data_IF_541280911859
#
_entry.id   IF_541280911859
#
_cell.length_a   1.000
_cell.length_b   1.000
_cell.length_c   1.000
_cell.angle_alpha   90.00
_cell.angle_beta   90.00
_cell.angle_gamma   90.00
#
_symmetry.space_group_name_H-M   'P 1'
#
loop_
_entity.id
_entity.type
_entity.pdbx_description
1 polymer ?
#
# COMPACT_ATOMS: atom_id res chain seq x y z
N UNK A 1 -35.33 7.10 -1.85
CA UNK A 1 -34.87 5.82 -1.15
C UNK A 1 -34.70 4.89 -2.55
N UNK A 2 -33.37 4.47 -2.60
CA UNK A 2 -33.05 3.63 -3.77
C UNK A 2 -33.33 2.21 -3.33
N UNK A 3 -34.51 1.55 -3.55
CA UNK A 3 -34.81 0.61 -3.27
C UNK A 3 -33.77 -0.81 -3.44
N UNK A 4 -33.89 -1.82 -2.50
CA UNK A 4 -32.79 -2.52 -2.91
C UNK A 4 -33.40 -3.63 -4.08
N UNK A 5 -32.32 -4.28 -5.07
CA UNK A 5 -32.41 -4.43 -6.03
C UNK A 5 -33.53 -6.38 -5.73
N UNK A 6 -34.30 -6.46 -6.83
CA UNK A 6 -34.87 -7.52 -6.54
C UNK A 6 -34.08 -8.93 -6.15
N UNK A 7 -33.22 -9.11 -6.78
CA UNK A 7 -31.69 -9.85 -6.63
C UNK A 7 -30.94 -10.10 -5.08
N UNK A 8 -31.07 -8.99 -4.97
CA UNK A 8 -30.63 -8.24 -3.09
C UNK A 8 -31.34 -8.93 -1.94
N UNK A 9 -32.73 -8.42 -2.38
CA UNK A 9 -33.82 -8.77 -1.60
C UNK A 9 -34.09 -10.41 -1.77
N UNK A 10 -33.64 -10.96 -2.67
CA UNK A 10 -33.79 -12.57 -2.49
C UNK A 10 -32.25 -13.27 -1.70
N UNK A 11 -31.73 -12.81 -1.78
CA UNK A 11 -30.16 -13.30 -1.20
C UNK A 11 -30.30 -13.01 0.51
N UNK A 12 -30.82 -11.49 0.73
CA UNK A 12 -31.18 -11.25 2.02
C UNK A 12 -32.37 -12.18 2.91
N UNK A 13 -33.18 -12.41 2.32
CA UNK A 13 -34.53 -13.26 2.36
C UNK A 13 -34.00 -14.77 2.57
N UNK A 14 -33.29 -15.79 1.67
CA UNK A 14 -32.37 -17.05 1.68
C UNK A 14 -32.16 -16.79 2.56
N UNK A 15 -31.18 -15.65 2.73
CA UNK A 15 -29.88 -16.08 4.33
C UNK A 15 -30.94 -15.77 5.19
N UNK A 16 -31.94 -15.08 5.56
CA UNK A 16 -32.65 -15.25 7.06
C UNK A 16 -33.61 -16.42 7.22
N UNK A 17 -33.70 -17.20 5.76
CA UNK A 17 -34.50 -18.32 6.00
C UNK A 17 -33.34 -19.68 6.11
N UNK A 18 -32.50 -19.55 5.91
CA UNK A 18 -31.78 -20.61 5.13
C UNK A 18 -30.03 -20.76 6.04
N UNK A 19 -29.86 -19.14 6.20
CA UNK A 19 -28.53 -18.91 7.20
C UNK A 19 -27.40 -19.22 5.71
N UNK A 20 -27.72 -19.21 4.73
CA UNK A 20 -26.74 -19.31 3.66
C UNK A 20 -26.86 -18.02 2.40
N UNK A 21 -25.40 -17.91 1.96
CA UNK A 21 -25.51 -16.64 0.71
C UNK A 21 -25.65 -17.60 -0.54
N UNK A 22 -27.27 -17.49 -1.00
CA UNK A 22 -26.93 -17.98 -2.65
C UNK A 22 -27.67 -17.23 -3.04
N UNK A 23 -26.62 -16.82 -4.11
CA UNK A 23 -27.36 -16.22 -5.22
C UNK A 23 -28.39 -16.60 -5.70
N UNK A 24 -29.36 -15.97 -6.15
CA UNK A 24 -30.62 -16.76 -7.25
C UNK A 24 -29.86 -17.60 -8.49
N UNK A 25 -30.25 -18.33 -8.65
CA UNK A 25 -30.18 -19.56 -9.76
C UNK A 25 -30.50 -19.15 -10.56
N UNK A 26 -31.73 -18.41 -10.82
CA UNK A 26 -32.47 -17.83 -12.12
C UNK A 26 -31.59 -16.31 -12.59
N UNK A 27 -30.44 -16.08 -12.11
CA UNK A 27 -29.26 -15.23 -12.19
C UNK A 27 -28.16 -15.00 -12.77
N UNK A 28 -27.87 -17.07 -12.31
CA UNK A 28 -26.52 -17.25 -12.67
C UNK A 28 -25.75 -17.38 -14.03
N UNK A 29 -26.70 -17.63 -15.09
CA UNK A 29 -26.52 -18.29 -16.60
C UNK A 29 -25.99 -17.10 -17.41
N UNK A 30 -27.03 -15.96 -17.63
CA UNK A 30 -27.41 -15.00 -18.21
C UNK A 30 -26.32 -13.98 -17.66
N UNK A 31 -27.03 -13.19 -16.20
CA UNK A 31 -25.81 -11.73 -16.18
C UNK A 31 -24.61 -11.66 -15.82
N UNK A 32 -24.74 -13.15 -15.54
CA UNK A 32 -22.83 -13.30 -15.03
C UNK A 32 -21.90 -13.07 -16.34
N UNK A 33 -22.50 -13.93 -17.39
CA UNK A 33 -22.17 -14.10 -18.92
C UNK A 33 -21.89 -12.39 -19.66
N UNK A 34 -22.72 -11.70 -18.94
CA UNK A 34 -23.44 -10.23 -20.04
C UNK A 34 -22.29 -9.26 -19.84
N UNK A 35 -22.25 -9.22 -18.60
CA UNK A 35 -21.27 -8.22 -17.73
C UNK A 35 -20.06 -8.36 -17.05
N UNK A 36 -19.93 -9.48 -17.18
CA UNK A 36 -18.26 -10.28 -16.89
C UNK A 36 -18.39 -10.54 -15.22
N UNK A 37 -19.64 -10.48 -14.57
CA UNK A 37 -20.09 -10.26 -12.75
C UNK A 37 -19.84 -8.95 -12.40
N UNK A 38 -20.15 -8.18 -13.33
CA UNK A 38 -20.35 -6.38 -12.53
C UNK A 38 -21.49 -6.26 -12.23
N UNK A 39 -22.82 -6.66 -12.62
CA UNK A 39 -23.77 -6.73 -11.48
C UNK A 39 -24.22 -7.47 -10.28
N UNK A 40 -23.48 -8.76 -10.68
CA UNK A 40 -23.15 -9.76 -9.38
C UNK A 40 -22.11 -8.77 -7.62
N UNK A 41 -21.45 -8.27 -8.70
CA UNK A 41 -20.82 -7.06 -7.70
C UNK A 41 -21.66 -6.26 -7.18
N UNK A 42 -22.21 -5.49 -8.06
CA UNK A 42 -23.27 -4.46 -7.47
C UNK A 42 -24.40 -4.72 -6.77
N UNK A 43 -24.74 -6.03 -6.77
CA UNK A 43 -25.75 -6.88 -5.89
C UNK A 43 -25.18 -7.03 -4.76
N UNK A 44 -24.01 -7.50 -5.00
CA UNK A 44 -23.30 -7.81 -3.28
C UNK A 44 -23.24 -6.43 -2.48
N UNK A 45 -23.05 -5.57 -2.90
CA UNK A 45 -22.79 -4.24 -2.58
C UNK A 45 -24.39 -3.69 -1.68
N UNK A 46 -25.55 -4.13 -2.68
CA UNK A 46 -26.61 -4.08 -2.61
C UNK A 46 -27.24 -4.53 -0.91
N UNK A 47 -26.59 -5.60 -0.87
CA UNK A 47 -26.74 -7.15 0.39
C UNK A 47 -25.78 -6.25 1.32
N UNK A 48 -24.86 -6.02 1.38
CA UNK A 48 -23.86 -5.24 2.15
C UNK A 48 -24.47 -3.80 2.88
N UNK A 49 -24.94 -2.98 2.41
CA UNK A 49 -25.66 -1.79 2.54
C UNK A 49 -26.84 -2.27 3.40
N UNK A 50 -28.03 -3.20 2.72
CA UNK A 50 -28.75 -3.37 3.92
C UNK A 50 -28.36 -4.06 4.91
N UNK A 51 -27.26 -5.10 4.45
CA UNK A 51 -27.35 -5.89 5.66
C UNK A 51 -26.34 -4.97 7.18
N UNK A 52 -25.85 -3.84 6.74
CA UNK A 52 -24.94 -3.12 7.80
C UNK A 52 -26.17 -1.79 7.81
N UNK A 53 -27.27 -1.81 7.51
CA UNK A 53 -28.51 -1.13 7.51
C UNK A 53 -29.24 -1.65 8.90
N UNK A 54 -29.61 -3.03 9.03
CA UNK A 54 -30.32 -3.53 9.67
C UNK A 54 -29.58 -4.46 10.89
N UNK A 55 -28.47 -4.20 10.63
CA UNK A 55 -27.01 -4.57 11.38
C UNK A 55 -27.21 -6.10 11.59
N UNK A 56 -27.03 -6.55 10.77
CA UNK A 56 -27.20 -8.56 10.44
C UNK A 56 -25.80 -8.35 10.02
N UNK A 57 -24.98 -8.95 11.58
CA UNK A 57 -22.98 -9.21 10.92
C UNK A 57 -22.52 -10.40 10.48
N UNK A 58 -23.51 -11.11 9.96
CA UNK A 58 -22.66 -12.71 9.75
C UNK A 58 -23.31 -12.05 8.14
N UNK A 59 -24.31 -11.42 7.76
CA UNK A 59 -24.44 -11.15 6.62
C UNK A 59 -23.97 -10.49 5.85
N UNK A 60 -23.28 -9.62 6.82
CA UNK A 60 -22.21 -8.36 6.26
C UNK A 60 -20.73 -9.13 5.88
N UNK A 61 -20.58 -10.07 6.85
CA UNK A 61 -19.53 -10.40 6.60
C UNK A 61 -19.44 -11.30 4.99
N UNK A 62 -19.90 -12.31 5.31
CA UNK A 62 -20.35 -12.78 3.77
C UNK A 62 -20.46 -12.07 2.71
N UNK A 63 -21.71 -11.02 2.25
CA UNK A 63 -21.27 -9.95 1.73
C UNK A 63 -20.06 -9.61 1.44
N UNK A 64 -19.01 -9.41 2.31
CA UNK A 64 -17.86 -8.60 1.78
C UNK A 64 -16.94 -9.77 1.47
N UNK A 65 -16.96 -11.07 1.95
CA UNK A 65 -16.36 -12.21 0.86
C UNK A 65 -16.53 -12.14 -0.43
N UNK A 66 -18.15 -12.24 -0.45
CA UNK A 66 -18.24 -12.44 -1.97
C UNK A 66 -18.49 -11.19 -2.78
N UNK A 67 -17.95 -10.04 -2.56
CA UNK A 67 -17.37 -8.55 -3.15
C UNK A 67 -15.77 -8.77 -3.40
N UNK A 68 -15.36 -9.36 -2.62
CA UNK A 68 -13.26 -9.74 -2.66
C UNK A 68 -13.47 -10.64 -4.11
N UNK A 69 -14.14 -11.62 -3.98
CA UNK A 69 -14.17 -12.75 -5.16
C UNK A 69 -14.77 -12.22 -6.25
N UNK A 70 -15.74 -11.80 -6.48
CA UNK A 70 -15.88 -11.02 -7.87
C UNK A 70 -15.16 -10.17 -8.37
N UNK A 71 -14.33 -8.80 -7.34
CA UNK A 71 -13.69 -7.98 -7.07
C UNK A 71 -12.15 -8.89 -7.99
N UNK A 72 -11.58 -10.34 -7.65
CA UNK A 72 -10.62 -10.62 -7.76
C UNK A 72 -10.96 -11.58 -9.23
N UNK A 73 -12.08 -11.61 -10.13
CA UNK A 73 -12.47 -12.06 -11.09
C UNK A 73 -12.23 -11.01 -12.41
N UNK A 74 -12.57 -10.08 -11.86
CA UNK A 74 -12.83 -9.04 -12.56
C UNK A 74 -11.79 -8.01 -12.72
N UNK A 75 -11.51 -7.40 -14.00
CA UNK A 75 -10.42 -6.37 -14.09
C UNK A 75 -10.75 -5.59 -13.00
N UNK A 76 -9.26 -4.85 -12.64
CA UNK A 76 -9.38 -3.85 -11.13
C UNK A 76 -10.45 -2.23 -11.84
N UNK A 77 -10.06 -1.97 -12.84
CA UNK A 77 -10.69 -0.83 -14.00
C UNK A 77 -11.98 -1.25 -13.35
N UNK A 78 -12.57 -2.15 -14.46
CA UNK A 78 -14.31 -2.69 -13.95
C UNK A 78 -14.79 -2.26 -12.97
N UNK A 79 -13.72 -3.04 -11.46
CA UNK A 79 -14.51 -3.34 -10.23
C UNK A 79 -14.59 -1.92 -9.55
N UNK A 80 -13.72 -0.98 -9.73
CA UNK A 80 -13.81 0.64 -9.80
C UNK A 80 -14.97 1.12 -10.09
N UNK A 81 -15.14 1.16 -11.59
CA UNK A 81 -16.59 1.46 -12.17
C UNK A 81 -17.97 0.97 -11.32
N UNK A 82 -17.67 -0.65 -11.35
CA UNK A 82 -19.05 -1.12 -10.60
C UNK A 82 -19.19 -0.64 -9.27
N UNK A 83 -18.35 -0.26 -8.44
CA UNK A 83 -17.94 -0.30 -6.81
C UNK A 83 -18.63 1.84 -7.08
N UNK A 84 -18.07 2.15 -8.06
CA UNK A 84 -18.85 3.65 -7.88
C UNK A 84 -20.45 3.71 -8.48
N UNK A 85 -21.00 2.84 -9.37
CA UNK A 85 -21.58 2.53 -9.51
C UNK A 85 -22.87 1.80 -8.99
N UNK A 86 -22.18 1.42 -7.62
CA UNK A 86 -23.34 0.43 -6.86
C UNK A 86 -22.98 1.65 -5.09
N UNK A 87 -21.74 2.19 -5.30
CA UNK A 87 -21.63 3.32 -3.99
C UNK A 87 -22.08 4.43 -4.52
N UNK A 88 -23.32 4.90 -4.16
CA UNK A 88 -23.04 6.63 -5.00
C UNK A 88 -22.65 7.53 -3.56
N UNK A 89 -23.23 6.70 -2.27
CA UNK A 89 -23.20 7.59 -1.11
C UNK A 89 -22.25 6.64 -0.23
N UNK A 90 -21.07 6.51 -0.42
CA UNK A 90 -20.35 5.38 0.94
C UNK A 90 -20.59 6.21 2.16
N UNK A 91 -20.58 5.64 2.60
CA UNK A 91 -20.26 5.96 4.23
C UNK A 91 -18.87 6.39 4.31
N UNK A 92 -18.74 7.66 4.80
CA UNK A 92 -17.88 8.29 5.35
C UNK A 92 -16.87 7.57 6.53
N UNK A 93 -17.52 6.81 6.88
CA UNK A 93 -16.97 5.51 8.17
C UNK A 93 -16.62 3.89 7.67
N UNK A 94 -16.89 3.82 6.83
CA UNK A 94 -16.48 2.43 6.08
C UNK A 94 -15.63 2.38 5.67
N UNK A 95 -14.41 1.63 7.24
CA UNK A 95 -12.76 1.68 7.09
C UNK A 95 -12.33 0.72 5.77
N UNK A 96 -13.86 -0.44 6.02
CA UNK A 96 -13.31 -1.59 5.25
C UNK A 96 -13.45 -1.54 3.76
N UNK A 97 -14.65 -0.49 3.04
CA UNK A 97 -14.67 -0.05 1.73
C UNK A 97 -13.74 0.74 1.42
N UNK A 98 -13.43 1.60 2.27
CA UNK A 98 -12.02 2.32 2.03
C UNK A 98 -10.44 1.62 1.99
N UNK A 99 -10.13 0.89 2.85
CA UNK A 99 -9.45 0.16 2.57
C UNK A 99 -9.43 -0.91 1.35
N UNK A 100 -10.19 -1.33 1.08
CA UNK A 100 -10.33 -2.43 -0.31
C UNK A 100 -10.52 -0.91 -1.59
N UNK A 101 -10.93 -0.61 -1.55
CA UNK A 101 -10.82 0.87 -2.83
C UNK A 101 -9.57 0.81 -2.74
N UNK A 102 -9.24 1.80 -1.33
CA UNK A 102 -7.47 1.79 -1.62
C UNK A 102 -6.38 0.87 -2.49
N UNK A 103 -6.70 -0.99 -2.03
CA UNK A 103 -5.78 -1.47 -2.26
C UNK A 103 -6.06 -1.91 -4.24
N UNK A 104 -7.44 -1.39 -4.29
CA UNK A 104 -7.56 -1.68 -6.14
C UNK A 104 -7.14 -0.38 -6.71
N UNK A 105 -6.97 0.80 -6.44
CA UNK A 105 -6.71 1.74 -6.50
C UNK A 105 -5.14 1.47 -7.38
N UNK A 106 -4.31 1.79 -5.92
CA UNK A 106 -2.90 1.35 -5.76
C UNK A 106 -2.57 0.34 -6.99
N UNK A 107 -3.50 -0.85 -7.04
CA UNK A 107 -3.03 -1.98 -7.92
C UNK A 107 -3.27 -1.47 -9.35
N UNK A 108 -4.39 -0.78 -9.61
CA UNK A 108 -4.74 -0.25 -10.89
C UNK A 108 -3.92 1.08 -11.40
N UNK A 109 -3.48 1.85 -10.75
CA UNK A 109 -2.76 3.37 -10.79
C UNK A 109 -1.58 3.52 -10.57
N UNK A 110 -1.10 3.96 -11.26
CA UNK A 110 0.74 4.00 -10.73
C UNK A 110 0.88 5.41 -10.29
N UNK A 111 -0.12 6.32 -10.53
CA UNK A 111 -0.12 7.92 -10.81
C UNK A 111 -1.32 8.45 -10.69
N UNK A 112 -1.35 9.93 -10.51
CA UNK A 112 -2.80 10.81 -10.35
C UNK A 112 -3.09 11.16 -11.89
N UNK A 113 -2.32 10.97 -12.66
CA UNK A 113 -2.47 11.80 -14.19
C UNK A 113 -3.51 10.34 -14.80
N UNK A 114 -2.97 9.27 -14.65
CA UNK A 114 -3.68 7.98 -15.71
C UNK A 114 -5.03 8.06 -14.98
N UNK A 115 -5.27 8.36 -13.18
CA UNK A 115 -6.49 7.98 -12.91
C UNK A 115 -7.33 9.18 -13.07
N UNK A 116 -7.18 10.17 -13.17
CA UNK A 116 -7.77 11.48 -13.75
C UNK A 116 -7.71 11.21 -15.22
N UNK A 117 -7.14 10.53 -16.30
CA UNK A 117 -7.59 10.31 -17.85
C UNK A 117 -8.48 9.34 -17.52
N UNK A 118 -8.79 8.33 -16.36
CA UNK A 118 -9.19 7.57 -16.57
C UNK A 118 -10.96 7.44 -16.79
N UNK A 119 -11.63 6.34 -17.44
CA UNK A 119 -12.96 6.20 -17.84
C UNK A 119 -14.39 6.03 -16.13
N UNK A 120 -13.20 6.06 -15.38
CA UNK A 120 -13.74 6.33 -13.79
C UNK A 120 -14.02 7.67 -13.49
N UNK A 121 -12.95 8.43 -14.04
CA UNK A 121 -13.16 10.14 -13.32
C UNK A 121 -14.17 10.50 -14.68
N UNK A 122 -13.83 10.26 -16.02
CA UNK A 122 -14.52 11.12 -17.23
C UNK A 122 -15.92 10.19 -17.46
N UNK A 123 -16.43 9.56 -16.85
CA UNK A 123 -18.23 9.07 -17.21
C UNK A 123 -19.44 10.02 -16.75
N UNK A 124 -19.78 10.62 -17.66
CA UNK A 124 -20.73 11.58 -17.21
C UNK A 124 -21.79 11.21 -16.13
N UNK A 125 -21.61 12.32 -15.19
CA UNK A 125 -22.32 12.32 -13.52
C UNK A 125 -23.47 12.80 -13.82
N UNK A 126 -24.21 11.98 -13.29
CA UNK A 126 -25.93 11.48 -13.04
C UNK A 126 -25.65 11.94 -11.45
N UNK A 127 -25.28 13.31 -11.09
CA UNK A 127 -25.79 13.94 -10.07
C UNK A 127 -25.50 12.99 -8.47
N UNK A 128 -25.23 12.37 -8.50
CA UNK A 128 -24.98 11.22 -7.04
C UNK A 128 -24.02 10.30 -7.19
N UNK A 129 -22.17 10.69 -7.40
CA UNK A 129 -21.21 10.64 -7.81
C UNK A 129 -19.94 10.87 -7.22
N UNK A 130 -20.43 12.14 -6.75
CA UNK A 130 -19.57 12.79 -5.77
C UNK A 130 -18.59 12.50 -4.64
N UNK A 131 -19.69 11.42 -3.98
CA UNK A 131 -19.01 11.28 -2.50
C UNK A 131 -18.12 9.99 -2.62
N UNK A 132 -17.89 9.22 -3.73
CA UNK A 132 -17.02 7.83 -4.27
C UNK A 132 -16.03 8.33 -5.07
N UNK A 133 -15.95 9.30 -5.88
CA UNK A 133 -15.12 9.53 -6.58
C UNK A 133 -14.21 10.49 -5.68
N UNK A 134 -14.51 11.41 -4.45
CA UNK A 134 -13.77 12.28 -3.76
C UNK A 134 -13.50 11.00 -2.86
N UNK A 135 -13.98 10.18 -2.23
CA UNK A 135 -13.53 9.25 -1.76
C UNK A 135 -12.03 8.56 -2.52
N UNK A 136 -12.38 8.09 -3.41
CA UNK A 136 -11.16 7.68 -4.34
C UNK A 136 -10.09 8.44 -4.58
N UNK A 137 -10.28 9.73 -5.08
CA UNK A 137 -9.29 11.01 -5.22
C UNK A 137 -8.66 10.91 -4.08
N UNK A 138 -9.38 11.07 -2.53
CA UNK A 138 -8.34 11.13 -1.25
C UNK A 138 -7.56 9.97 -1.12
N UNK A 139 -8.39 8.74 -1.66
CA UNK A 139 -7.02 7.69 -1.42
C UNK A 139 -6.09 7.70 -2.41
N UNK A 140 -5.86 7.96 -3.68
CA UNK A 140 -5.13 8.13 -4.59
C UNK A 140 -4.06 9.40 -4.20
N UNK A 141 -4.72 10.17 -3.56
CA UNK A 141 -3.60 11.67 -2.95
C UNK A 141 -3.48 11.09 -1.84
N UNK A 142 -3.48 10.21 -0.93
CA UNK A 142 -3.02 9.87 0.16
C UNK A 142 -1.80 8.73 -0.07
N UNK A 143 -2.16 7.87 -0.98
CA UNK A 143 -1.17 7.26 -1.35
C UNK A 143 -0.19 7.29 -2.32
N UNK A 144 0.09 8.79 -2.30
CA UNK A 144 0.54 9.54 -3.28
C UNK A 144 2.16 10.25 -2.17
N UNK A 145 1.19 11.05 -1.28
CA UNK A 145 1.67 11.72 -0.08
C UNK A 145 2.35 10.53 0.93
N UNK A 146 1.66 9.42 0.64
CA UNK A 146 3.03 7.99 1.60
C UNK A 146 3.92 7.86 0.58
N UNK A 147 3.95 7.49 -0.40
CA UNK A 147 5.20 7.37 -1.95
C UNK A 147 6.12 8.22 -1.90
N UNK A 148 5.77 9.57 -1.73
CA UNK A 148 6.40 10.32 -1.60
C UNK A 148 7.51 10.90 -0.20
N UNK A 149 6.53 10.52 1.18
CA UNK A 149 7.50 10.75 2.14
C UNK A 149 8.46 9.35 2.25
N UNK A 150 8.32 8.19 1.76
CA UNK A 150 8.99 7.20 1.76
C UNK A 150 10.15 7.43 1.22
N UNK A 151 10.28 8.52 -0.56
CA UNK A 151 11.39 8.25 -1.08
C UNK A 151 12.18 9.46 -0.16
N UNK A 152 11.45 10.41 0.25
CA UNK A 152 11.94 11.30 1.22
C UNK A 152 13.07 10.65 2.45
N UNK A 153 12.22 9.72 3.13
CA UNK A 153 13.33 8.70 3.75
C UNK A 153 14.25 8.24 3.48
N UNK A 154 13.88 7.30 2.11
CA UNK A 154 15.34 6.73 1.56
C UNK A 154 16.31 7.81 1.36
N UNK A 155 15.91 8.77 0.75
CA UNK A 155 17.39 9.85 0.60
C UNK A 155 17.47 10.73 1.47
N UNK A 156 16.90 10.69 2.60
CA UNK A 156 17.72 11.14 3.96
C UNK A 156 18.54 10.11 4.58
N UNK A 157 18.00 8.66 4.73
CA UNK A 157 18.84 7.64 4.73
C UNK A 157 20.12 7.78 4.21
N UNK A 158 20.05 7.32 2.81
CA UNK A 158 21.05 7.48 1.69
C UNK A 158 22.07 8.35 2.18
N UNK A 159 21.87 10.00 2.49
CA UNK A 159 22.45 11.01 2.62
C UNK A 159 22.78 10.63 4.13
N UNK A 160 22.88 10.10 4.90
CA UNK A 160 22.98 9.86 6.37
C UNK A 160 24.38 8.81 6.11
N UNK A 161 24.08 7.73 5.22
CA UNK A 161 25.09 6.85 4.92
C UNK A 161 26.57 7.54 4.18
N UNK A 162 26.03 8.74 3.63
CA UNK A 162 27.31 9.67 2.34
C UNK A 162 27.73 10.29 3.54
N UNK A 163 27.34 11.34 4.63
CA UNK A 163 27.95 11.31 5.79
C UNK A 163 28.59 10.79 6.38
N UNK A 164 28.19 9.85 7.05
CA UNK A 164 29.21 9.21 7.92
C UNK A 164 30.29 8.13 7.44
N UNK A 165 30.34 7.97 6.39
CA UNK A 165 31.37 6.98 4.96
C UNK A 165 32.58 8.15 5.34
N UNK A 166 32.27 9.38 4.70
CA UNK A 166 33.91 10.18 4.81
C UNK A 166 34.62 10.69 6.01
N UNK A 167 33.37 10.33 6.94
CA UNK A 167 34.22 10.92 8.04
C UNK A 167 35.09 9.75 9.06
N UNK A 168 34.42 8.50 8.59
CA UNK A 168 35.46 7.36 9.58
C UNK A 168 36.25 7.26 8.53
N UNK A 169 36.29 7.05 7.04
CA UNK A 169 37.57 7.19 6.22
C UNK A 169 38.98 8.46 6.62
N UNK A 170 38.25 9.59 7.00
CA UNK A 170 39.40 10.57 7.51
C UNK A 170 39.98 10.40 8.61
N UNK A 171 38.89 9.47 9.64
CA UNK A 171 39.70 9.32 11.00
C UNK A 171 40.63 7.91 10.81
N UNK A 172 40.29 7.03 9.85
CA UNK A 172 41.08 5.94 9.53
C UNK A 172 42.17 6.33 9.33
N UNK A 173 42.23 6.85 8.19
CA UNK A 173 43.71 7.50 7.90
C UNK A 173 44.59 8.23 8.94
N UNK A 174 43.90 9.40 9.63
CA UNK A 174 44.81 10.27 10.82
C UNK A 174 45.29 9.07 11.79
N UNK A 175 44.64 7.96 11.90
CA UNK A 175 44.85 7.16 13.04
C UNK A 175 45.92 6.02 12.16
N UNK A 176 46.01 6.20 11.18
CA UNK A 176 47.39 5.26 10.51
C UNK A 176 48.72 6.29 10.20
N UNK A 177 48.26 7.50 10.69
CA UNK A 177 49.33 8.39 10.10
C UNK A 177 50.12 8.35 11.32
N UNK A 178 49.42 8.47 12.91
CA UNK A 178 49.81 8.32 13.93
C UNK A 178 50.63 6.85 14.14
N UNK A 179 49.89 5.78 14.01
CA UNK A 179 50.65 4.35 13.66
C UNK A 179 52.14 4.66 13.18
N UNK A 180 52.09 5.12 12.05
CA UNK A 180 52.69 5.52 11.44
C UNK A 180 54.79 6.59 11.88
N UNK A 181 54.16 7.21 12.46
CA UNK A 181 54.35 8.61 12.79
C UNK A 181 55.32 7.95 14.04
N UNK A 182 54.67 6.87 15.04
CA UNK A 182 55.18 6.14 16.71
C UNK A 182 55.81 4.95 15.91
N UNK A 183 55.89 4.35 15.19
CA UNK A 183 56.74 3.37 14.26
C UNK A 183 58.03 4.33 14.20
N UNK A 184 58.29 5.16 13.45
CA UNK A 184 59.51 6.14 12.69
C UNK A 184 60.00 6.53 14.03
N UNK A 185 59.39 7.38 15.24
CA UNK A 185 60.35 7.31 16.24
C UNK A 185 60.53 6.24 17.38
N UNK A 186 60.02 5.29 16.90
CA UNK A 186 60.73 3.46 17.32
C UNK A 186 62.03 3.60 16.80
N UNK A 187 62.07 3.65 15.79
CA UNK A 187 63.51 3.43 14.79
C UNK A 187 64.65 4.02 15.05
N UNK A 188 64.47 5.55 15.52
CA UNK A 188 65.04 6.38 15.60
C UNK A 188 66.33 5.91 17.40
N UNK A 189 65.53 4.96 17.73
CA UNK A 189 65.75 4.96 19.18
C UNK A 189 66.56 2.99 19.32
N UNK A 190 66.83 2.76 18.18
CA UNK A 190 67.62 1.46 18.05
C UNK A 190 69.38 1.68 17.61
N UNK A 191 69.17 2.84 16.85
CA UNK A 191 70.47 3.04 16.46
C UNK A 191 71.39 3.78 17.09
N UNK A 192 71.18 4.37 18.21
CA UNK A 192 71.91 5.00 19.04
C UNK A 192 72.70 4.22 20.33
N UNK A 193 72.18 2.81 20.64
CA UNK A 193 72.95 1.99 21.59
C UNK A 193 73.65 0.77 21.39
N UNK A 194 74.20 1.28 19.93
CA UNK A 194 75.38 0.17 19.27
C UNK A 194 76.78 1.12 19.48
N UNK A 195 76.67 2.12 20.01
CA UNK A 195 77.55 3.02 19.69
C UNK A 195 78.32 3.37 20.91
N UNK A 196 78.00 2.76 21.80
CA UNK A 196 78.31 3.15 23.60
C UNK A 196 78.83 2.02 24.25
N UNK A 197 79.04 0.81 23.30
CA UNK A 197 79.55 -0.47 24.08
C UNK A 197 80.86 -1.07 23.62
N UNK A 198 81.71 -0.03 22.75
CA UNK A 198 82.63 -0.47 22.35
C UNK A 198 84.30 0.41 22.29
N UNK A 199 84.72 1.13 23.86
CA UNK A 199 85.84 1.78 24.22
C UNK A 199 86.17 2.12 25.40
N UNK A 200 85.94 0.60 26.10
CA UNK A 200 87.01 0.35 27.35
C UNK A 200 87.09 -0.82 27.53
N UNK A 201 88.73 -1.36 26.64
CA UNK A 201 89.40 -2.78 26.84
C UNK A 201 90.51 -2.66 26.62
N UNK A 202 91.42 -1.45 26.56
CA UNK A 202 92.85 -1.32 26.40
C UNK A 202 93.40 -0.07 27.41
N UNK A 203 93.72 -0.83 28.70
CA UNK A 203 94.62 -0.02 29.40
C UNK A 203 94.56 -0.92 30.73
N UNK A 204 94.64 -2.25 30.92
CA UNK A 204 95.75 -2.64 32.25
C UNK A 204 96.30 -4.13 31.57
#
# INVERSE_FOLDING_TARGET
MSGVSGAAGQIIVNFLYKGSYEAPTLWNDELLMKDGGAESLRCSFDVLATAKKYDIGSLATLAQEYIESWTDQLEPAKALVAIKKACSLPDAKDEWLRNHTKTLLSATYTNIEAFLASAIMTAEHAESAISITEMMLRTVISSIMERQIEKQKEREAAREVKETSPATEQELRAEIEVIEAKKANRGGYLLKKDRIGLQKSWLS
#
